data_IF_238996117021
#
_entry.id   IF_238996117021
#
_cell.length_a   1.000
_cell.length_b   1.000
_cell.length_c   1.000
_cell.angle_alpha   90.00
_cell.angle_beta   90.00
_cell.angle_gamma   90.00
#
_symmetry.space_group_name_H-M   'P 1'
#
loop_
_entity.id
_entity.type
_entity.pdbx_description
1 polymer ?
#
# COMPACT_ATOMS: atom_id res chain seq x y z
N UNK A 1 -9.71 81.36 -12.77
CA UNK A 1 -10.93 80.77 -12.91
C UNK A 1 -11.55 79.88 -13.53
N UNK A 2 -11.46 78.50 -13.58
CA UNK A 2 -11.11 77.65 -14.49
C UNK A 2 -10.56 76.21 -14.37
N UNK A 3 -11.04 75.26 -13.55
CA UNK A 3 -10.12 73.96 -12.88
C UNK A 3 -10.97 72.93 -13.80
N UNK A 4 -10.45 71.60 -13.31
CA UNK A 4 -10.04 70.83 -14.95
C UNK A 4 -11.10 69.37 -14.61
N UNK A 5 -11.19 68.84 -15.60
CA UNK A 5 -11.73 67.43 -15.59
C UNK A 5 -11.90 66.58 -14.06
N UNK A 6 -12.85 66.12 -14.27
CA UNK A 6 -13.14 64.61 -13.09
C UNK A 6 -13.68 63.42 -13.74
N UNK A 7 -13.27 62.38 -14.43
CA UNK A 7 -13.71 60.88 -15.05
C UNK A 7 -14.29 60.08 -13.72
N UNK A 8 -15.87 60.11 -13.58
CA UNK A 8 -16.36 59.09 -12.50
C UNK A 8 -16.43 57.81 -13.25
N UNK A 9 -15.04 56.85 -13.14
CA UNK A 9 -15.00 55.38 -13.00
C UNK A 9 -16.19 54.36 -12.74
N UNK A 10 -17.30 53.77 -13.01
CA UNK A 10 -17.63 52.78 -12.53
C UNK A 10 -17.14 51.53 -11.78
N UNK A 11 -17.06 51.73 -10.38
CA UNK A 11 -16.64 50.68 -9.34
C UNK A 11 -17.69 49.78 -9.38
N UNK A 12 -17.33 48.27 -10.46
CA UNK A 12 -17.69 47.32 -10.54
C UNK A 12 -17.39 46.28 -9.85
N UNK A 13 -18.17 45.99 -8.17
CA UNK A 13 -17.99 45.08 -7.67
C UNK A 13 -17.90 43.50 -7.89
N UNK A 14 -16.85 43.29 -8.61
CA UNK A 14 -16.71 41.90 -8.54
C UNK A 14 -16.14 41.15 -7.31
N UNK A 15 -17.41 40.74 -6.72
CA UNK A 15 -17.67 39.46 -6.16
C UNK A 15 -16.63 38.55 -6.57
N UNK A 16 -15.71 38.09 -5.77
CA UNK A 16 -14.68 36.47 -6.18
C UNK A 16 -15.67 36.22 -5.52
N UNK A 17 -16.66 35.53 -5.77
CA UNK A 17 -16.49 33.93 -5.13
C UNK A 17 -15.23 33.06 -5.26
N UNK A 18 -14.73 32.99 -4.52
CA UNK A 18 -14.07 32.26 -3.71
C UNK A 18 -15.01 30.89 -3.47
N UNK A 19 -15.17 30.17 -4.86
CA UNK A 19 -16.08 28.92 -4.86
C UNK A 19 -14.26 27.75 -4.43
N UNK A 20 -14.22 27.88 -3.15
CA UNK A 20 -13.91 26.73 -2.18
C UNK A 20 -14.29 25.68 -2.46
N UNK A 21 -13.96 24.91 -3.86
CA UNK A 21 -14.17 23.23 -4.13
C UNK A 21 -13.31 22.74 -2.94
N UNK A 22 -14.37 22.64 -1.72
CA UNK A 22 -14.11 21.27 -1.01
C UNK A 22 -14.31 20.58 -1.84
N UNK A 23 -12.98 19.66 -2.45
CA UNK A 23 -13.03 18.28 -3.07
C UNK A 23 -13.40 17.40 -1.58
N UNK A 24 -14.55 16.66 -1.81
CA UNK A 24 -14.83 15.84 -0.45
C UNK A 24 -13.43 15.03 -0.45
N UNK A 25 -12.87 14.84 0.18
CA UNK A 25 -11.74 14.21 1.08
C UNK A 25 -12.30 12.51 0.40
N UNK A 26 -11.12 11.98 -0.55
CA UNK A 26 -11.60 11.21 -1.05
C UNK A 26 -11.83 10.31 0.32
N UNK A 27 -12.38 9.51 0.78
CA UNK A 27 -12.51 8.75 2.35
C UNK A 27 -11.49 7.21 1.86
N UNK A 28 -10.60 7.32 2.38
CA UNK A 28 -9.41 6.47 1.86
C UNK A 28 -9.43 5.59 3.42
N UNK A 29 -9.65 4.48 3.87
CA UNK A 29 -9.41 4.39 5.07
C UNK A 29 -8.09 4.36 5.42
N UNK A 30 -7.95 4.20 7.50
CA UNK A 30 -6.67 3.78 8.07
C UNK A 30 -5.82 5.03 7.93
N UNK A 31 -5.30 4.67 7.30
CA UNK A 31 -3.93 5.98 7.11
C UNK A 31 -4.06 7.69 6.37
N UNK A 32 -5.03 8.35 7.01
CA UNK A 32 -5.30 9.21 5.93
C UNK A 32 -4.47 10.49 5.94
N UNK A 33 -3.77 10.78 4.34
CA UNK A 33 -2.91 11.79 4.06
C UNK A 33 -3.66 12.49 3.51
N UNK A 34 -4.44 13.77 3.46
CA UNK A 34 -5.42 14.63 2.44
C UNK A 34 -4.26 15.16 1.64
N UNK A 35 -4.89 14.82 0.03
CA UNK A 35 -4.13 15.06 -0.75
C UNK A 35 -3.09 14.11 -1.21
N UNK A 36 -2.82 12.57 -0.71
CA UNK A 36 -2.37 11.68 -1.50
C UNK A 36 -2.90 11.08 -1.80
N UNK A 37 -2.18 10.65 -3.37
CA UNK A 37 -2.99 10.42 -4.47
C UNK A 37 -3.46 9.05 -4.25
N UNK A 38 -4.31 8.05 -4.78
CA UNK A 38 -4.12 6.28 -4.40
C UNK A 38 -3.33 6.22 -4.76
N UNK A 39 -2.80 5.30 -3.82
CA UNK A 39 -1.59 4.10 -3.92
C UNK A 39 -1.80 3.23 -4.81
N UNK A 40 -3.46 2.32 -4.70
CA UNK A 40 -4.05 1.72 -5.39
C UNK A 40 -4.76 1.79 -6.27
N UNK A 41 -4.98 1.42 -7.58
CA UNK A 41 -6.21 1.61 -8.12
C UNK A 41 -7.53 0.29 -7.40
N UNK A 42 -8.42 1.03 -7.86
CA UNK A 42 -9.55 -0.55 -7.19
C UNK A 42 -9.42 -1.61 -7.95
N UNK A 43 -9.81 -3.11 -7.23
CA UNK A 43 -9.27 -4.08 -7.67
C UNK A 43 -7.66 -4.61 -7.96
N UNK A 44 -6.68 -4.20 -7.12
CA UNK A 44 -5.20 -4.13 -7.02
C UNK A 44 -4.85 -5.56 -8.21
N UNK A 45 -3.76 -5.66 -9.15
CA UNK A 45 -3.44 -7.09 -8.93
C UNK A 45 -2.29 -7.25 -8.66
N UNK A 46 -1.56 -8.51 -8.03
CA UNK A 46 -0.60 -8.50 -7.27
C UNK A 46 0.66 -7.93 -7.80
N UNK A 47 0.95 -7.55 -8.76
CA UNK A 47 2.17 -7.15 -9.44
C UNK A 47 2.23 -5.82 -8.82
N UNK A 48 1.22 -4.82 -9.08
CA UNK A 48 0.71 -3.43 -9.11
C UNK A 48 0.72 -3.31 -6.68
N UNK A 49 0.08 -4.19 -6.11
CA UNK A 49 0.11 -4.29 -4.90
C UNK A 49 1.42 -4.47 -3.74
N UNK A 50 2.25 -5.47 -5.08
CA UNK A 50 3.90 -5.83 -4.97
C UNK A 50 4.71 -4.47 -4.96
N UNK A 51 4.24 -3.38 -6.04
CA UNK A 51 4.88 -2.55 -6.52
C UNK A 51 5.01 -1.47 -5.82
N UNK A 52 3.76 -1.49 -5.04
CA UNK A 52 3.55 0.39 -3.79
C UNK A 52 3.85 -0.23 -2.78
N UNK A 53 3.70 -1.44 -2.42
CA UNK A 53 4.59 -1.91 -0.98
C UNK A 53 5.88 -1.82 -0.88
N UNK A 54 6.50 -2.21 -2.41
CA UNK A 54 7.93 -2.29 -2.21
C UNK A 54 8.19 -0.69 -2.13
N UNK A 55 7.50 0.13 -2.73
CA UNK A 55 7.74 1.38 -2.72
C UNK A 55 7.66 2.10 -1.07
N UNK A 56 6.29 1.59 -0.03
CA UNK A 56 6.25 2.20 0.97
C UNK A 56 7.49 1.48 2.03
N UNK A 57 7.86 -0.03 2.06
CA UNK A 57 8.85 -0.42 2.55
C UNK A 57 9.93 0.46 2.56
N UNK A 58 10.42 0.57 1.25
CA UNK A 58 11.44 1.21 1.14
C UNK A 58 11.42 2.98 2.09
N UNK A 59 10.08 3.32 2.16
CA UNK A 59 10.28 4.76 3.40
C UNK A 59 10.44 4.18 4.40
N UNK A 60 9.55 3.30 4.85
CA UNK A 60 10.02 3.16 6.31
C UNK A 60 11.95 2.81 6.65
N UNK A 61 12.41 2.83 5.08
CA UNK A 61 13.84 2.61 5.76
C UNK A 61 14.56 3.54 5.14
N UNK A 62 14.03 4.50 4.61
CA UNK A 62 15.03 5.70 3.57
C UNK A 62 15.82 6.68 4.87
N UNK A 63 15.06 6.84 6.01
CA UNK A 63 16.06 7.58 6.68
C UNK A 63 17.19 6.74 7.13
N UNK A 64 17.48 5.59 7.15
CA UNK A 64 19.14 5.04 7.12
C UNK A 64 19.77 5.27 5.96
N UNK A 65 19.46 5.31 4.98
CA UNK A 65 20.09 5.26 3.46
C UNK A 65 19.59 6.36 2.48
N UNK A 66 20.69 7.31 2.46
CA UNK A 66 19.97 8.22 1.05
C UNK A 66 20.10 7.54 -0.15
N UNK A 67 20.72 6.38 -0.87
CA UNK A 67 20.88 5.57 -1.67
C UNK A 67 19.04 5.36 -2.04
N UNK A 68 18.41 4.60 -0.69
CA UNK A 68 16.72 4.65 -0.37
C UNK A 68 16.09 5.57 -1.03
N UNK A 69 16.64 6.65 -0.41
CA UNK A 69 15.33 7.86 -0.48
C UNK A 69 15.54 8.59 -1.89
N UNK A 70 16.86 8.10 -2.47
CA UNK A 70 16.84 8.48 -4.13
C UNK A 70 16.07 7.76 -4.75
N UNK A 71 16.24 6.08 -4.64
CA UNK A 71 14.80 5.14 -4.97
C UNK A 71 13.74 5.04 -4.29
N UNK A 72 13.02 6.15 -4.22
CA UNK A 72 11.39 6.02 -3.76
C UNK A 72 11.14 7.05 -4.40
N UNK A 73 10.44 6.43 -4.90
CA UNK A 73 9.45 7.52 -5.57
C UNK A 73 8.51 8.37 -5.11
N UNK A 74 8.04 8.11 -3.74
CA UNK A 74 7.17 8.83 -3.04
C UNK A 74 7.97 9.78 -1.74
N UNK A 75 9.19 9.17 -1.82
CA UNK A 75 9.87 10.15 -0.39
C UNK A 75 10.17 11.37 -0.50
N UNK A 76 10.17 12.28 -1.66
CA UNK A 76 10.01 13.64 -1.60
C UNK A 76 8.49 13.79 -1.46
N UNK A 77 8.07 13.33 -1.43
CA UNK A 77 6.28 13.98 -1.81
C UNK A 77 6.24 13.87 -0.26
N UNK A 78 6.37 13.14 0.79
CA UNK A 78 5.86 13.06 2.25
C UNK A 78 7.60 13.79 2.90
N UNK A 79 8.22 13.53 2.65
CA UNK A 79 9.16 14.46 2.85
C UNK A 79 9.54 16.29 3.14
N UNK A 80 9.05 16.38 1.65
CA UNK A 80 8.38 17.58 1.48
C UNK A 80 7.11 18.07 2.40
N UNK A 81 6.66 17.61 2.59
CA UNK A 81 4.93 17.78 2.84
C UNK A 81 5.40 17.27 4.88
N UNK A 82 6.37 17.01 4.88
CA UNK A 82 6.59 17.03 6.88
C UNK A 82 7.44 18.26 6.90
N UNK A 83 8.03 18.55 6.02
CA UNK A 83 8.93 19.56 6.23
C UNK A 83 8.02 20.82 6.34
N UNK A 84 6.97 21.04 5.13
CA UNK A 84 6.49 22.33 5.03
C UNK A 84 5.15 22.35 6.52
N UNK A 85 4.69 21.51 6.71
CA UNK A 85 3.70 21.17 7.62
C UNK A 85 4.71 21.41 9.40
N UNK A 86 6.14 21.13 9.96
CA UNK A 86 6.48 20.87 10.73
C UNK A 86 7.44 22.67 10.83
N UNK A 87 7.30 23.16 9.55
CA UNK A 87 7.57 24.52 9.42
C UNK A 87 6.02 25.63 10.00
N UNK A 88 5.27 24.79 9.59
CA UNK A 88 3.90 25.65 10.11
C UNK A 88 3.41 25.54 11.33
N UNK A 89 3.58 24.39 12.30
CA UNK A 89 3.97 24.22 13.37
C UNK A 89 4.30 25.29 14.47
N UNK A 90 5.73 24.97 14.17
CA UNK A 90 7.07 25.86 14.47
C UNK A 90 6.17 27.46 14.72
N UNK A 91 5.32 28.03 13.30
CA UNK A 91 5.17 29.71 13.30
C UNK A 91 3.97 29.30 14.16
N UNK A 92 3.01 28.47 14.77
CA UNK A 92 2.01 28.54 14.80
C UNK A 92 0.97 28.61 14.15
N UNK A 93 0.91 28.46 12.76
CA UNK A 93 0.11 28.57 11.73
C UNK A 93 -0.47 27.45 11.55
N UNK A 94 -0.39 26.37 11.89
CA UNK A 94 -0.58 24.99 10.89
C UNK A 94 -2.13 25.17 11.62
N UNK A 95 -3.46 24.46 10.30
CA UNK A 95 -4.40 23.93 10.81
C UNK A 95 -4.63 22.21 11.52
N UNK A 96 -5.32 22.15 12.26
CA UNK A 96 -5.68 20.97 12.48
C UNK A 96 -5.49 19.89 11.60
N UNK A 97 -6.24 20.15 10.47
CA UNK A 97 -6.39 18.88 9.13
C UNK A 97 -5.15 19.04 8.49
N UNK A 98 -4.55 20.05 8.89
CA UNK A 98 -2.08 19.99 8.25
C UNK A 98 -1.60 18.77 9.39
N UNK A 99 -2.03 19.49 10.73
CA UNK A 99 -0.92 18.47 11.95
C UNK A 99 -1.80 16.92 11.82
N UNK A 100 -3.35 16.34 11.62
CA UNK A 100 -3.59 15.10 10.84
C UNK A 100 -2.87 14.58 9.81
N UNK A 101 -2.85 15.93 8.97
CA UNK A 101 -1.92 15.36 7.52
C UNK A 101 -0.63 15.18 7.58
N UNK A 102 0.23 15.57 8.63
CA UNK A 102 1.33 15.42 9.05
C UNK A 102 1.70 13.51 10.16
N UNK A 103 0.56 14.12 10.88
CA UNK A 103 0.65 12.33 11.79
C UNK A 103 0.12 11.19 10.73
N UNK A 104 -0.37 11.76 9.64
CA UNK A 104 -0.65 10.50 8.57
C UNK A 104 0.31 10.39 7.93
N UNK A 105 1.20 11.08 7.89
CA UNK A 105 2.82 11.62 7.24
C UNK A 105 3.68 10.67 7.62
N UNK A 106 3.85 10.80 8.97
CA UNK A 106 4.32 10.12 9.95
C UNK A 106 4.70 8.56 10.46
N UNK A 107 3.19 8.25 9.96
CA UNK A 107 3.12 6.84 10.03
C UNK A 107 3.49 6.06 8.41
N UNK A 108 3.55 6.90 7.34
CA UNK A 108 3.82 6.37 6.06
C UNK A 108 5.60 6.71 6.12
N UNK A 109 6.22 7.12 6.48
CA UNK A 109 7.84 7.13 6.79
C UNK A 109 8.35 6.85 8.29
N UNK A 110 7.30 5.61 9.01
CA UNK A 110 7.56 4.84 10.12
C UNK A 110 8.23 5.35 11.31
N UNK A 111 7.20 6.34 11.62
CA UNK A 111 7.83 7.41 13.22
C UNK A 111 6.21 7.49 13.53
N UNK A 112 5.88 6.21 13.64
CA UNK A 112 4.88 5.81 14.91
C UNK A 112 4.94 6.58 16.18
N UNK A 113 6.01 6.95 16.65
CA UNK A 113 5.62 7.59 18.27
C UNK A 113 5.99 9.05 17.80
N UNK A 114 6.06 9.73 16.84
CA UNK A 114 6.12 11.16 16.76
C UNK A 114 4.53 11.29 16.03
N UNK A 115 4.12 10.63 15.08
CA UNK A 115 3.02 10.94 14.82
C UNK A 115 1.86 10.54 15.76
N UNK A 116 1.79 9.44 16.93
CA UNK A 116 1.30 9.63 18.26
C UNK A 116 1.39 11.10 19.07
N UNK A 117 2.51 11.65 18.99
CA UNK A 117 2.47 12.81 19.73
C UNK A 117 1.92 14.23 19.02
N UNK A 118 1.88 14.33 17.68
CA UNK A 118 1.65 15.09 17.19
C UNK A 118 -0.38 15.35 16.82
N UNK A 119 -0.92 13.78 16.98
CA UNK A 119 -2.29 13.91 16.35
C UNK A 119 -2.70 13.51 17.90
N UNK A 120 -1.86 13.20 19.31
CA UNK A 120 -2.61 13.07 20.73
C UNK A 120 -2.50 15.23 21.18
N UNK A 121 -1.58 15.88 20.23
CA UNK A 121 -1.98 17.65 20.57
C UNK A 121 -2.96 18.01 19.62
N UNK A 122 -3.19 17.64 18.71
CA UNK A 122 -4.23 17.77 18.03
C UNK A 122 -5.67 17.22 18.50
N UNK A 123 -5.90 16.32 19.10
CA UNK A 123 -6.93 15.82 20.09
C UNK A 123 -7.30 16.48 20.86
N UNK A 124 -6.06 17.15 21.55
CA UNK A 124 -6.55 17.92 22.56
C UNK A 124 -7.02 20.05 22.16
N UNK A 125 -6.90 19.90 20.94
CA UNK A 125 -6.90 21.14 20.29
C UNK A 125 -8.72 21.14 19.50
N UNK A 126 -8.72 20.23 19.57
CA UNK A 126 -10.15 19.56 18.21
C UNK A 126 -11.10 20.13 18.96
N UNK A 127 -12.26 21.02 18.31
CA UNK A 127 -13.48 20.66 19.05
C UNK A 127 -14.24 19.47 18.94
N UNK A 128 -15.46 19.79 19.69
CA UNK A 128 -16.09 18.71 20.17
C UNK A 128 -17.07 18.28 18.14
N UNK A 129 -17.12 19.10 17.78
CA UNK A 129 -18.28 19.11 16.35
C UNK A 129 -16.86 19.11 15.02
N UNK A 130 -15.26 19.06 15.29
CA UNK A 130 -14.60 18.71 14.44
C UNK A 130 -14.88 17.56 13.09
N UNK A 131 -15.11 18.41 11.90
CA UNK A 131 -14.95 17.86 10.85
C UNK A 131 -14.35 16.30 10.41
N UNK A 132 -13.46 16.67 10.28
CA UNK A 132 -11.77 15.91 10.39
C UNK A 132 -11.40 14.77 11.38
N UNK A 133 -12.88 14.61 12.49
CA UNK A 133 -12.39 14.02 13.83
C UNK A 133 -11.89 12.42 13.59
N UNK A 134 -12.42 11.55 12.42
CA UNK A 134 -12.89 10.77 12.67
C UNK A 134 -11.37 9.77 11.99
N UNK A 135 -10.73 10.68 10.68
CA UNK A 135 -9.30 11.22 10.26
C UNK A 135 -8.31 10.35 11.16
N UNK A 136 -8.34 11.81 12.33
CA UNK A 136 -7.43 11.90 13.24
C UNK A 136 -7.75 10.64 14.12
N UNK A 137 -8.60 9.92 14.88
CA UNK A 137 -8.83 8.95 15.00
C UNK A 137 -8.48 7.85 14.65
N UNK A 138 -8.66 7.82 13.43
CA UNK A 138 -8.27 6.47 12.51
C UNK A 138 -6.94 6.84 12.25
N UNK A 139 -5.88 7.93 12.29
CA UNK A 139 -4.38 8.00 12.23
C UNK A 139 -3.88 7.37 13.45
N UNK A 140 -4.48 7.78 14.60
CA UNK A 140 -4.07 7.75 15.78
C UNK A 140 -4.24 6.29 16.61
N UNK A 141 -5.76 5.58 15.98
CA UNK A 141 -5.85 4.44 16.24
C UNK A 141 -4.48 2.99 15.65
N UNK A 142 -3.96 4.01 14.14
CA UNK A 142 -3.35 3.35 13.51
C UNK A 142 -1.56 3.38 14.10
N UNK A 143 -1.56 4.47 14.84
CA UNK A 143 -0.23 4.75 15.19
C UNK A 143 -0.22 4.22 16.98
N UNK A 144 -1.23 4.15 17.21
CA UNK A 144 -0.76 2.56 18.57
C UNK A 144 -1.57 1.28 18.32
N UNK A 145 -2.17 1.41 17.15
CA UNK A 145 -1.92 -0.24 16.63
C UNK A 145 -0.73 -0.63 15.81
N UNK A 146 0.41 0.00 16.26
CA UNK A 146 1.82 -0.62 15.26
C UNK A 146 2.76 -0.81 16.52
N UNK A 147 2.21 -0.11 17.86
CA UNK A 147 3.10 -0.97 18.93
C UNK A 147 1.96 -1.58 19.80
N UNK A 148 2.45 -3.07 20.03
CA UNK A 148 1.68 -3.90 21.02
C UNK A 148 1.43 -3.24 22.28
N UNK A 149 1.95 -2.17 23.19
CA UNK A 149 2.20 -1.76 24.21
C UNK A 149 0.49 -0.51 23.97
N UNK A 150 0.34 -0.45 23.01
CA UNK A 150 -0.60 0.48 23.23
C UNK A 150 -2.20 -0.32 22.25
N UNK A 151 -2.05 -1.21 22.29
CA UNK A 151 -3.10 -2.46 21.58
C UNK A 151 -4.42 -2.00 22.21
N UNK A 152 -4.55 -1.94 23.40
CA UNK A 152 -6.24 -1.35 24.17
C UNK A 152 -6.69 -0.15 23.46
N UNK A 153 -5.40 0.55 23.54
CA UNK A 153 -5.69 2.07 23.30
C UNK A 153 -5.72 2.27 21.65
N UNK A 154 -5.46 1.52 21.31
CA UNK A 154 -5.92 1.11 19.46
C UNK A 154 -7.19 1.07 19.23
N UNK A 155 -7.81 -0.16 19.89
CA UNK A 155 -9.30 -0.74 19.84
C UNK A 155 -10.38 0.18 19.93
N UNK A 156 -9.89 0.75 21.57
CA UNK A 156 -10.78 2.27 21.69
C UNK A 156 -10.91 3.46 20.82
N UNK A 157 -9.50 4.01 20.53
CA UNK A 157 -9.64 4.70 19.46
C UNK A 157 -10.37 4.57 18.18
N UNK A 158 -10.11 3.24 17.35
CA UNK A 158 -10.56 2.92 16.28
C UNK A 158 -12.09 2.61 16.08
N UNK A 159 -12.65 2.29 17.56
CA UNK A 159 -14.12 1.97 17.70
C UNK A 159 -15.01 3.74 17.80
N UNK A 160 -14.17 4.62 18.36
CA UNK A 160 -14.44 6.46 18.48
C UNK A 160 -14.06 6.86 16.88
N UNK A 161 -13.30 6.29 16.09
CA UNK A 161 -13.39 6.84 14.85
C UNK A 161 -14.15 6.53 14.03
N UNK A 162 -14.62 4.91 14.19
CA UNK A 162 -15.99 4.93 13.66
C UNK A 162 -16.88 5.51 13.84
N UNK A 163 -17.41 5.46 15.09
CA UNK A 163 -18.36 6.20 15.83
C UNK A 163 -18.60 7.59 15.18
N UNK A 164 -17.09 8.35 15.31
CA UNK A 164 -17.23 9.76 14.42
C UNK A 164 -17.17 9.74 12.95
N UNK A 165 -17.64 8.48 12.15
CA UNK A 165 -17.26 8.54 10.87
C UNK A 165 -18.56 9.14 10.22
N UNK A 166 -18.40 10.26 9.02
CA UNK A 166 -19.75 11.09 8.93
C UNK A 166 -20.17 9.84 7.91
N UNK A 167 -21.72 10.48 7.98
CA UNK A 167 -22.60 9.65 7.58
C UNK A 167 -22.73 9.50 5.89
N UNK A 168 -23.75 8.72 5.23
CA UNK A 168 -23.29 8.44 3.92
C UNK A 168 -23.47 9.90 2.86
N UNK A 169 -21.68 9.76 1.95
CA UNK A 169 -21.76 10.26 0.81
C UNK A 169 -23.17 10.36 -0.50
N UNK A 170 -22.45 11.37 -1.06
CA UNK A 170 -23.02 10.77 -2.27
C UNK A 170 -22.67 10.20 -3.58
N UNK A 171 -21.60 9.39 -2.94
CA UNK A 171 -20.88 8.22 -3.37
C UNK A 171 -21.23 6.91 -2.46
N UNK A 172 -22.09 6.39 -1.90
CA UNK A 172 -22.14 5.40 -1.39
C UNK A 172 -21.86 4.76 -1.27
N UNK A 173 -21.05 3.70 -2.47
CA UNK A 173 -20.51 3.05 -2.16
C UNK A 173 -18.79 3.19 -2.12
N UNK A 174 -18.46 4.03 -2.37
CA UNK A 174 -17.15 4.40 -1.89
C UNK A 174 -17.08 4.79 -0.36
N UNK A 175 -17.86 5.44 -0.07
CA UNK A 175 -17.96 5.62 1.35
C UNK A 175 -18.62 3.93 2.10
N UNK A 176 -19.15 3.12 1.48
CA UNK A 176 -19.48 1.70 2.26
C UNK A 176 -17.83 1.14 2.21
N UNK A 177 -17.54 1.36 0.80
CA UNK A 177 -16.06 0.32 1.14
C UNK A 177 -15.01 0.97 1.98
N UNK A 178 -15.02 2.70 2.23
CA UNK A 178 -13.90 2.92 3.42
C UNK A 178 -14.22 2.60 4.61
N UNK A 179 -15.79 2.65 4.69
CA UNK A 179 -16.57 2.63 6.33
C UNK A 179 -15.92 1.22 6.82
N UNK A 180 -16.24 0.22 5.88
CA UNK A 180 -16.36 -1.40 6.08
C UNK A 180 -14.77 -1.84 5.90
N UNK A 181 -13.62 -0.99 5.11
CA UNK A 181 -12.64 -1.41 5.59
C UNK A 181 -12.12 -0.91 6.91
N UNK A 182 -12.44 0.24 7.75
CA UNK A 182 -12.30 0.46 9.11
C UNK A 182 -12.95 -0.11 9.87
N UNK A 183 -14.13 -0.96 9.80
CA UNK A 183 -14.77 -2.01 10.72
C UNK A 183 -14.16 -2.97 10.61
N UNK A 184 -13.30 -3.67 9.65
CA UNK A 184 -12.59 -4.98 9.46
C UNK A 184 -11.33 -4.76 10.13
N UNK A 185 -10.63 -3.35 9.95
CA UNK A 185 -9.83 -2.84 11.11
C UNK A 185 -9.65 -3.04 12.10
N UNK A 186 -11.03 -2.56 13.09
CA UNK A 186 -11.26 -2.83 14.14
C UNK A 186 -10.94 -4.32 14.60
N UNK A 187 -11.74 -5.42 13.94
CA UNK A 187 -11.36 -6.71 13.80
C UNK A 187 -10.08 -7.17 14.27
N UNK A 188 -9.40 -6.55 13.42
CA UNK A 188 -7.87 -6.49 13.10
C UNK A 188 -7.12 -6.27 14.56
N UNK A 189 -7.28 -4.97 14.97
CA UNK A 189 -6.69 -4.55 16.01
C UNK A 189 -7.38 -5.34 17.17
N UNK A 190 -8.44 -5.60 17.26
CA UNK A 190 -9.11 -7.01 18.17
C UNK A 190 -8.70 -8.06 18.32
N UNK A 191 -8.32 -9.08 17.23
CA UNK A 191 -7.80 -10.31 17.38
C UNK A 191 -6.37 -9.68 17.74
N UNK A 192 -5.54 -8.93 17.30
CA UNK A 192 -4.19 -8.28 18.01
C UNK A 192 -4.04 -8.14 19.78
N UNK A 193 -4.91 -7.32 20.19
CA UNK A 193 -5.58 -7.88 21.46
C UNK A 193 -5.79 -8.66 22.41
N UNK A 194 -6.56 -9.92 21.60
CA UNK A 194 -6.66 -10.65 22.44
C UNK A 194 -5.58 -11.57 22.13
N UNK A 195 -4.96 -11.89 21.13
CA UNK A 195 -3.66 -12.52 21.04
C UNK A 195 -2.41 -12.03 22.14
N UNK A 196 -1.98 -10.68 22.06
CA UNK A 196 -0.98 -10.43 23.38
C UNK A 196 -1.76 -10.47 24.79
N UNK A 197 -2.52 -11.52 25.06
CA UNK A 197 -3.50 -11.87 26.37
C UNK A 197 -3.27 -13.07 26.57
N UNK A 198 -2.66 -13.92 25.03
CA UNK A 198 -2.88 -15.49 24.96
C UNK A 198 -1.46 -15.56 25.00
N UNK A 199 -1.02 -16.88 25.08
CA UNK A 199 0.02 -17.83 25.35
C UNK A 199 0.68 -18.22 24.15
N UNK A 200 -0.54 -18.37 23.04
CA UNK A 200 -0.14 -18.83 21.57
C UNK A 200 0.88 -17.53 20.98
N UNK A 201 1.97 -17.93 20.18
CA UNK A 201 2.67 -16.69 19.57
C UNK A 201 1.68 -16.01 18.36
N UNK A 202 2.08 -15.21 18.08
CA UNK A 202 1.07 -14.19 16.95
C UNK A 202 1.27 -14.49 15.90
N UNK A 203 2.67 -15.58 15.61
CA UNK A 203 3.76 -15.43 14.15
C UNK A 203 3.55 -16.83 13.73
N UNK A 204 2.51 -17.73 14.44
CA UNK A 204 1.97 -19.08 13.98
C UNK A 204 0.77 -19.06 13.47
N UNK A 205 -0.03 -18.22 12.62
CA UNK A 205 -0.97 -17.91 11.74
C UNK A 205 -1.16 -16.79 11.22
N UNK A 206 -1.71 -16.48 10.40
CA UNK A 206 -2.60 -15.06 9.75
C UNK A 206 -3.09 -14.51 10.12
N UNK A 207 -3.86 -13.73 10.09
CA UNK A 207 -4.65 -12.92 11.18
C UNK A 207 -6.14 -13.65 10.55
N UNK A 208 -7.04 -13.99 11.44
CA UNK A 208 -8.57 -14.68 11.37
C UNK A 208 -9.69 -13.21 10.87
N UNK A 209 -9.17 -11.96 10.52
CA UNK A 209 -10.33 -10.99 9.80
C UNK A 209 -11.13 -11.14 8.79
N UNK A 210 -10.47 -12.13 7.77
CA UNK A 210 -11.80 -12.81 6.49
C UNK A 210 -11.88 -14.11 7.05
N UNK A 211 -11.63 -15.06 8.08
CA UNK A 211 -11.74 -16.52 8.17
C UNK A 211 -10.89 -17.03 9.15
N UNK A 212 -10.84 -18.46 9.46
CA UNK A 212 -9.82 -18.66 10.37
C UNK A 212 -9.05 -19.99 9.19
N UNK A 213 -8.17 -18.98 8.56
CA UNK A 213 -7.22 -20.34 7.78
C UNK A 213 -6.65 -21.50 8.23
N UNK A 214 -6.31 -21.23 9.54
CA UNK A 214 -5.37 -22.17 10.19
C UNK A 214 -6.31 -23.64 10.25
N UNK A 215 -7.45 -22.80 11.23
CA UNK A 215 -8.77 -23.60 11.09
C UNK A 215 -9.11 -24.37 9.71
N UNK A 216 -9.24 -23.82 8.51
CA UNK A 216 -9.77 -24.66 7.45
C UNK A 216 -8.56 -25.17 6.84
N UNK A 217 -7.51 -25.02 6.88
CA UNK A 217 -6.71 -25.78 6.30
C UNK A 217 -6.02 -27.08 7.20
N UNK A 218 -6.21 -27.29 8.45
CA UNK A 218 -6.72 -28.63 9.24
C UNK A 218 -7.86 -29.35 8.83
N UNK A 219 -8.89 -28.36 8.15
CA UNK A 219 -9.80 -29.23 7.82
C UNK A 219 -9.69 -30.17 6.65
N UNK A 220 -9.15 -29.05 5.59
CA UNK A 220 -9.43 -29.65 4.02
C UNK A 220 -8.22 -29.92 3.58
N UNK A 221 -6.79 -29.99 4.32
CA UNK A 221 -5.89 -30.18 3.61
C UNK A 221 -5.38 -28.99 2.53
N UNK A 222 -4.25 -28.59 2.80
CA UNK A 222 -3.42 -27.24 1.99
C UNK A 222 -3.71 -27.88 0.68
N UNK A 223 -4.81 -27.35 -0.44
CA UNK A 223 -4.51 -27.39 -1.83
C UNK A 223 -4.33 -26.27 -2.46
N UNK A 224 -3.48 -25.98 -3.50
CA UNK A 224 -2.71 -24.59 -4.51
C UNK A 224 -4.13 -24.56 -4.73
N UNK A 225 -4.49 -23.37 -5.04
CA UNK A 225 -5.80 -22.60 -5.88
C UNK A 225 -6.98 -23.34 -5.43
N UNK A 226 -7.06 -23.77 -4.33
CA UNK A 226 -8.63 -24.37 -3.46
C UNK A 226 -8.53 -23.99 -2.47
N UNK A 227 -10.08 -23.37 -2.21
CA UNK A 227 -10.22 -23.66 -0.56
C UNK A 227 -11.56 -24.24 -0.57
N UNK A 228 -12.35 -25.07 0.53
CA UNK A 228 -13.57 -25.36 0.69
C UNK A 228 -14.62 -24.12 0.39
N UNK A 229 -15.78 -24.68 -0.52
CA UNK A 229 -16.63 -23.82 -0.77
C UNK A 229 -17.57 -23.27 0.09
N UNK A 230 -17.58 -23.97 1.61
CA UNK A 230 -18.31 -23.53 2.53
C UNK A 230 -17.56 -22.46 3.37
N UNK A 231 -15.80 -22.38 3.07
CA UNK A 231 -15.44 -20.82 3.51
C UNK A 231 -14.62 -20.05 3.07
N UNK A 232 -15.38 -20.27 1.40
CA UNK A 232 -15.10 -19.16 0.42
C UNK A 232 -16.51 -18.25 0.43
N UNK A 233 -17.82 -19.11 0.71
CA UNK A 233 -18.93 -18.34 0.66
C UNK A 233 -18.74 -17.37 1.80
N UNK A 234 -18.07 -17.37 2.89
CA UNK A 234 -17.98 -16.64 4.13
C UNK A 234 -17.15 -15.21 3.59
N UNK A 235 -16.06 -15.33 2.88
CA UNK A 235 -15.56 -13.97 2.22
C UNK A 235 -16.09 -12.67 1.99
N UNK A 236 -15.97 -11.84 2.64
CA UNK A 236 -16.60 -10.25 2.22
C UNK A 236 -16.18 -10.46 0.67
N UNK A 237 -16.89 -10.07 -0.38
CA UNK A 237 -16.96 -9.91 -1.66
C UNK A 237 -15.39 -9.11 -1.89
N UNK A 238 -15.34 -7.88 -1.38
CA UNK A 238 -13.93 -6.64 -1.09
C UNK A 238 -12.53 -7.34 -0.42
N UNK A 239 -13.07 -8.48 0.50
CA UNK A 239 -11.40 -9.15 1.15
C UNK A 239 -10.55 -8.99 0.47
N UNK A 240 -10.24 -9.50 -0.77
CA UNK A 240 -9.03 -9.19 -1.55
C UNK A 240 -8.65 -7.17 -1.78
N UNK A 241 -9.25 -6.57 -1.64
CA UNK A 241 -9.06 -4.87 -1.89
C UNK A 241 -8.93 -4.71 -0.56
N UNK A 242 -9.67 -5.02 0.36
CA UNK A 242 -9.65 -4.87 2.09
C UNK A 242 -7.80 -5.07 2.55
N UNK A 243 -7.83 -6.10 2.13
CA UNK A 243 -6.47 -6.95 2.25
C UNK A 243 -5.37 -5.93 2.12
N UNK A 244 -5.53 -5.73 0.35
CA UNK A 244 -4.41 -5.09 -0.10
C UNK A 244 -3.73 -3.36 0.38
N UNK A 245 -5.57 -2.89 0.85
CA UNK A 245 -5.54 -1.46 1.38
C UNK A 245 -4.83 -1.64 2.48
N UNK A 246 -4.88 -2.77 3.70
CA UNK A 246 -4.19 -2.63 5.10
C UNK A 246 -2.40 -2.81 4.62
N UNK A 247 -2.24 -3.52 3.91
CA UNK A 247 -0.50 -3.84 3.13
C UNK A 247 -0.80 -2.26 3.18
N UNK A 248 -0.89 -1.23 2.25
CA UNK A 248 -0.92 0.10 2.14
C UNK A 248 -0.53 0.58 3.85
N UNK A 249 -1.30 0.44 4.76
CA UNK A 249 -1.52 1.29 6.17
C UNK A 249 -0.31 0.41 7.00
N UNK A 250 0.15 -0.60 6.61
CA UNK A 250 0.86 -1.88 7.34
C UNK A 250 1.77 -2.30 6.74
N UNK A 251 2.85 -1.88 5.92
CA UNK A 251 3.31 -1.95 4.78
C UNK A 251 4.81 -3.41 5.54
N UNK A 252 4.78 -3.28 6.67
CA UNK A 252 5.93 -4.04 7.38
C UNK A 252 5.31 -5.35 8.16
N UNK A 253 3.97 -5.07 8.19
CA UNK A 253 2.72 -6.33 8.97
C UNK A 253 3.52 -7.72 8.35
N UNK A 254 4.41 -8.42 8.62
CA UNK A 254 4.26 -9.64 7.96
C UNK A 254 3.18 -10.41 8.00
N UNK A 255 2.04 -10.70 9.18
CA UNK A 255 1.05 -11.60 9.63
C UNK A 255 -0.01 -11.20 8.14
N UNK A 256 -0.50 -10.04 8.02
CA UNK A 256 -1.10 -9.02 7.23
C UNK A 256 -0.86 -9.52 5.55
N UNK A 257 0.49 -9.67 5.77
CA UNK A 257 1.43 -10.57 4.20
C UNK A 257 1.19 -11.64 4.01
N UNK A 258 1.24 -12.55 5.17
CA UNK A 258 0.70 -13.80 4.94
C UNK A 258 -0.43 -14.22 4.74
N UNK A 259 -1.46 -13.23 5.78
CA UNK A 259 -2.93 -13.42 5.15
C UNK A 259 -3.51 -12.73 3.08
N UNK A 260 -2.40 -11.95 3.21
CA UNK A 260 -2.79 -12.08 1.56
C UNK A 260 -2.37 -13.18 0.63
N UNK A 261 -0.69 -13.64 1.25
CA UNK A 261 -0.52 -14.92 0.54
C UNK A 261 -1.83 -15.98 0.58
N UNK A 262 -2.05 -16.43 1.74
CA UNK A 262 -3.41 -17.12 1.63
C UNK A 262 -5.10 -16.78 0.95
N UNK A 263 -5.37 -15.58 0.99
CA UNK A 263 -6.21 -14.79 0.35
C UNK A 263 -5.92 -15.28 -1.25
N UNK A 264 -4.71 -15.51 -2.01
CA UNK A 264 -4.22 -15.47 -3.13
C UNK A 264 -4.66 -17.03 -3.49
N UNK A 265 -4.08 -17.78 -2.36
CA UNK A 265 -4.39 -19.19 -2.31
C UNK A 265 -5.95 -19.46 -2.79
N UNK A 266 -6.73 -18.93 -2.12
CA UNK A 266 -8.17 -19.16 -1.87
C UNK A 266 -8.86 -19.14 -3.17
N UNK A 267 -8.52 -17.49 -3.71
CA UNK A 267 -9.39 -17.30 -5.09
C UNK A 267 -8.68 -18.16 -6.10
N UNK A 268 -7.31 -18.76 -6.21
CA UNK A 268 -7.12 -19.26 -7.30
C UNK A 268 -5.34 -18.74 -7.75
N UNK A 269 -5.02 -17.62 -7.40
CA UNK A 269 -3.90 -16.85 -7.58
C UNK A 269 -2.75 -17.96 -6.92
N UNK A 270 -2.80 -19.20 -7.16
CA UNK A 270 -1.74 -19.97 -6.55
C UNK A 270 0.04 -19.61 -6.93
N UNK A 271 0.45 -18.75 -8.09
CA UNK A 271 1.63 -18.46 -8.51
C UNK A 271 1.83 -16.84 -7.53
N UNK A 272 0.91 -16.08 -7.42
CA UNK A 272 0.99 -15.06 -6.35
C UNK A 272 1.02 -15.28 -5.23
N UNK A 273 0.81 -16.11 -4.50
CA UNK A 273 0.44 -16.71 -3.38
C UNK A 273 1.87 -17.21 -2.82
N UNK A 274 2.11 -18.42 -4.47
CA UNK A 274 3.54 -18.72 -4.30
C UNK A 274 4.97 -17.78 -3.54
N UNK A 275 4.63 -17.03 -4.03
CA UNK A 275 5.68 -15.67 -3.75
C UNK A 275 5.46 -14.94 -2.82
N UNK A 276 4.16 -14.60 -2.70
CA UNK A 276 4.33 -13.75 -1.08
C UNK A 276 4.79 -15.00 -0.14
N UNK A 277 4.28 -16.30 0.12
CA UNK A 277 4.89 -17.21 0.86
C UNK A 277 6.23 -17.60 1.03
N UNK A 278 6.82 -17.63 -0.14
CA UNK A 278 8.42 -17.78 -0.55
C UNK A 278 9.30 -16.65 0.17
N UNK A 279 8.67 -15.39 -0.46
CA UNK A 279 9.20 -14.17 0.39
C UNK A 279 9.34 -13.65 1.83
N UNK A 280 7.59 -14.32 2.45
CA UNK A 280 8.06 -14.50 3.96
C UNK A 280 8.85 -15.05 4.73
N UNK A 281 9.40 -16.43 3.99
CA UNK A 281 10.33 -17.41 4.51
C UNK A 281 12.00 -16.41 4.42
N UNK A 282 11.97 -16.55 2.92
CA UNK A 282 13.34 -16.32 2.50
C UNK A 282 14.05 -14.80 2.78
N UNK A 283 13.00 -13.78 2.78
CA UNK A 283 13.56 -12.55 2.79
C UNK A 283 12.81 -12.19 4.46
N UNK A 284 12.22 -12.24 5.03
CA UNK A 284 11.38 -11.57 6.08
C UNK A 284 11.75 -12.95 7.43
N UNK A 285 12.47 -14.00 7.09
CA UNK A 285 12.85 -14.51 7.92
C UNK A 285 12.09 -15.62 8.88
N UNK A 286 10.51 -15.99 8.78
CA UNK A 286 9.82 -16.61 9.19
C UNK A 286 9.19 -17.97 8.99
N UNK A 287 10.59 -18.57 8.55
CA UNK A 287 10.71 -20.02 8.52
C UNK A 287 10.41 -21.04 9.61
N UNK A 288 10.78 -20.33 10.98
CA UNK A 288 10.14 -20.72 11.60
C UNK A 288 8.25 -20.98 12.34
N UNK A 289 7.47 -20.56 11.48
CA UNK A 289 6.03 -21.11 11.22
C UNK A 289 6.29 -22.35 10.57
N UNK A 290 5.85 -23.37 11.29
CA UNK A 290 5.69 -24.82 10.27
C UNK A 290 4.77 -24.76 8.90
N UNK A 291 3.37 -24.41 9.27
CA UNK A 291 2.16 -23.87 8.68
C UNK A 291 2.71 -23.16 7.12
N UNK A 292 3.46 -22.14 7.64
CA UNK A 292 3.73 -21.03 6.46
C UNK A 292 4.92 -21.61 5.43
N UNK A 293 6.08 -22.15 6.11
CA UNK A 293 6.83 -23.17 5.66
C UNK A 293 6.26 -24.46 4.53
N UNK A 294 5.00 -25.14 5.14
CA UNK A 294 4.77 -26.80 4.51
C UNK A 294 3.88 -25.77 2.89
N UNK A 295 3.33 -24.74 3.48
CA UNK A 295 2.40 -24.09 2.52
C UNK A 295 3.09 -23.64 1.21
N UNK A 296 4.22 -22.90 2.18
CA UNK A 296 4.78 -22.19 0.57
C UNK A 296 5.77 -23.18 -0.26
N UNK A 297 6.20 -24.41 0.43
CA UNK A 297 6.91 -25.56 -0.04
C UNK A 297 5.95 -26.43 -1.20
N UNK A 298 4.33 -26.26 -0.70
CA UNK A 298 3.87 -27.43 -1.67
C UNK A 298 2.97 -26.16 -2.64
N UNK A 299 3.18 -24.65 -2.84
CA UNK A 299 2.89 -23.37 -3.70
C UNK A 299 4.29 -23.68 -5.06
N UNK A 300 5.66 -23.57 -4.28
CA UNK A 300 6.63 -23.71 -4.92
C UNK A 300 6.59 -24.92 -5.85
N UNK A 301 6.86 -26.67 -5.24
CA UNK A 301 6.11 -27.50 -6.07
C UNK A 301 5.55 -27.97 -6.93
N UNK A 302 4.48 -26.70 -7.45
CA UNK A 302 3.67 -26.53 -8.18
C UNK A 302 4.13 -25.70 -9.37
N UNK A 303 4.42 -24.84 -8.85
CA UNK A 303 4.69 -23.68 -9.76
C UNK A 303 6.30 -24.07 -10.27
N UNK A 304 6.82 -24.49 -10.22
CA UNK A 304 8.51 -25.84 -10.69
C UNK A 304 7.80 -26.75 -11.73
N UNK A 305 6.66 -27.72 -11.67
CA UNK A 305 6.24 -28.62 -12.30
C UNK A 305 5.24 -28.17 -13.62
N UNK A 306 5.22 -26.52 -14.03
CA UNK A 306 4.54 -25.89 -14.91
C UNK A 306 3.66 -26.74 -15.49
N UNK A 307 2.37 -26.12 -16.49
CA UNK A 307 1.64 -27.15 -17.14
C UNK A 307 2.35 -28.29 -17.73
N UNK A 308 2.23 -29.55 -17.33
CA UNK A 308 2.01 -30.37 -17.31
C UNK A 308 1.24 -30.12 -19.08
N UNK A 309 1.81 -30.80 -19.96
CA UNK A 309 1.42 -30.31 -21.63
C UNK A 309 1.00 -32.00 -21.45
N UNK A 310 -0.08 -32.34 -20.98
CA UNK A 310 -0.92 -33.39 -20.71
C UNK A 310 -1.65 -33.29 -21.93
N UNK A 311 -1.92 -32.68 -22.99
CA UNK A 311 -3.03 -32.97 -24.58
C UNK A 311 -1.93 -32.73 -25.82
N UNK A 312 -0.62 -32.38 -25.82
CA UNK A 312 0.08 -32.44 -27.16
C UNK A 312 0.35 -33.79 -27.44
N UNK A 313 -0.44 -34.12 -28.37
CA UNK A 313 -0.42 -35.15 -29.28
C UNK A 313 0.78 -35.71 -29.17
N UNK A 314 0.98 -37.00 -28.89
CA UNK A 314 2.17 -37.95 -29.13
C UNK A 314 2.81 -37.84 -30.74
N UNK A 315 3.97 -37.51 -30.85
CA UNK A 315 4.19 -37.37 -32.38
C UNK A 315 4.32 -39.20 -32.61
N UNK A 316 4.33 -39.59 -33.43
CA UNK A 316 4.61 -40.93 -34.39
C UNK A 316 5.85 -41.09 -34.28
N UNK A 317 6.46 -42.06 -34.12
CA UNK A 317 7.86 -42.66 -34.17
C UNK A 317 8.03 -43.08 -35.74
N UNK A 318 8.79 -42.22 -36.33
CA UNK A 318 9.09 -42.68 -37.68
C UNK A 318 10.79 -42.80 -37.16
N UNK A 319 11.21 -44.39 -37.49
CA UNK A 319 12.52 -44.64 -37.32
C UNK A 319 14.13 -43.99 -38.19
N UNK A 320 14.82 -43.88 -37.41
CA UNK A 320 16.20 -44.45 -37.74
C UNK A 320 16.78 -43.45 -39.39
N UNK A 321 18.09 -42.88 -38.39
CA UNK A 321 19.27 -43.09 -38.43
C UNK A 321 20.27 -42.26 -38.72
N UNK A 322 21.04 -42.24 -37.11
CA UNK A 322 22.43 -42.23 -37.04
C UNK A 322 23.56 -40.72 -37.53
N UNK A 323 24.68 -40.30 -37.23
CA UNK A 323 25.11 -39.84 -35.99
C UNK A 323 25.85 -38.77 -36.56
N UNK A 324 26.29 -37.89 -35.89
CA UNK A 324 27.37 -36.93 -35.81
C UNK A 324 27.16 -36.06 -34.38
N UNK A 325 28.21 -35.92 -33.59
CA UNK A 325 29.22 -35.10 -32.52
C UNK A 325 29.49 -33.66 -33.14
N UNK A 326 28.47 -33.01 -32.22
CA UNK A 326 29.11 -31.04 -32.56
C UNK A 326 29.06 -30.32 -31.60
N UNK A 327 30.00 -29.36 -31.56
CA UNK A 327 30.45 -28.92 -30.19
C UNK A 327 29.04 -27.95 -29.08
N UNK A 328 29.27 -28.27 -28.07
CA UNK A 328 29.11 -26.89 -27.34
C UNK A 328 29.34 -25.49 -28.19
N UNK A 329 28.51 -24.49 -28.38
CA UNK A 329 28.79 -23.33 -28.81
C UNK A 329 28.40 -22.67 -27.61
N UNK A 330 29.17 -21.57 -27.42
CA UNK A 330 29.04 -21.26 -25.68
C UNK A 330 27.73 -20.01 -25.72
N UNK A 331 27.07 -19.79 -24.86
CA UNK A 331 25.45 -19.21 -24.69
C UNK A 331 26.14 -17.36 -24.83
N UNK A 332 25.67 -17.04 -25.90
CA UNK A 332 25.48 -15.60 -26.09
C UNK A 332 25.20 -15.04 -25.03
N UNK A 333 26.43 -13.70 -24.29
CA UNK A 333 25.33 -13.07 -23.02
C UNK A 333 25.13 -11.45 -23.59
N UNK A 334 24.60 -11.34 -24.61
CA UNK A 334 24.12 -10.74 -25.39
C UNK A 334 22.54 -11.22 -25.83
N UNK A 335 21.95 -11.69 -25.27
CA UNK A 335 20.63 -12.28 -25.16
C UNK A 335 19.60 -11.43 -24.82
N UNK A 336 19.92 -9.79 -24.85
CA UNK A 336 19.10 -8.51 -24.50
C UNK A 336 18.21 -8.46 -25.78
N UNK A 337 16.61 -8.34 -26.11
CA UNK A 337 15.47 -8.44 -26.75
C UNK A 337 16.23 -6.71 -27.36
N UNK A 338 16.84 -7.49 -28.83
CA UNK A 338 16.91 -5.66 -29.45
C UNK A 338 16.60 -4.51 -29.37
N UNK A 339 14.87 -4.43 -29.51
CA UNK A 339 14.24 -4.01 -29.48
C UNK A 339 14.60 -2.79 -28.16
N UNK A 340 15.06 -3.08 -26.44
CA UNK A 340 15.31 -2.49 -25.75
C UNK A 340 16.40 -1.69 -26.45
N UNK A 341 17.83 -2.12 -26.63
CA UNK A 341 18.87 -1.53 -27.16
C UNK A 341 18.25 -0.29 -27.74
N UNK A 342 17.48 -0.21 -28.95
CA UNK A 342 17.22 0.86 -29.63
C UNK A 342 16.24 1.67 -29.13
N UNK A 343 15.52 0.80 -28.57
CA UNK A 343 14.62 2.86 -27.25
C UNK A 343 15.66 2.71 -26.38
N UNK A 344 16.56 2.45 -26.14
CA UNK A 344 17.64 3.42 -25.08
C UNK A 344 18.62 4.24 -25.93
N UNK A 345 19.14 3.90 -26.78
CA UNK A 345 19.64 4.56 -27.76
C UNK A 345 19.03 5.35 -28.59
N UNK A 346 17.72 5.20 -28.86
CA UNK A 346 16.87 6.88 -28.78
C UNK A 346 16.63 7.93 -27.95
N UNK A 347 16.45 7.12 -26.77
CA UNK A 347 16.51 7.95 -25.43
C UNK A 347 17.40 8.72 -25.09
N UNK A 348 18.67 7.90 -25.13
CA UNK A 348 20.03 8.86 -24.94
C UNK A 348 19.93 9.95 -25.63
N UNK A 349 19.47 9.70 -27.01
CA UNK A 349 20.18 10.47 -28.18
C UNK A 349 19.51 11.82 -28.01
N UNK A 350 17.85 11.68 -27.45
CA UNK A 350 17.44 12.84 -27.38
C UNK A 350 17.61 13.19 -25.98
N UNK A 351 18.12 13.10 -25.04
CA UNK A 351 18.53 13.42 -23.62
C UNK A 351 19.72 14.25 -24.28
N UNK A 352 20.93 13.62 -24.74
CA UNK A 352 21.94 14.48 -25.47
C UNK A 352 21.46 15.87 -25.87
N UNK A 353 20.54 15.95 -26.60
CA UNK A 353 20.31 17.03 -27.85
C UNK A 353 19.46 18.39 -26.91
N UNK A 354 18.54 17.46 -25.63
CA UNK A 354 17.53 18.74 -24.49
C UNK A 354 19.16 19.16 -24.22
N UNK A 355 20.04 18.57 -23.25
CA UNK A 355 21.04 18.96 -22.43
C UNK A 355 21.63 20.05 -23.54
N UNK A 356 22.15 19.66 -24.60
CA UNK A 356 23.01 20.51 -25.69
C UNK A 356 22.07 21.81 -25.69
N UNK A 357 20.95 21.80 -25.94
CA UNK A 357 20.16 22.81 -26.28
C UNK A 357 19.90 23.67 -24.65
N UNK A 358 20.28 23.16 -23.58
CA UNK A 358 20.15 24.08 -21.89
C UNK A 358 21.43 24.33 -22.31
N UNK A 359 22.73 24.08 -22.17
CA UNK A 359 23.83 24.21 -22.12
C UNK A 359 23.98 25.86 -23.24
N UNK A 360 23.52 25.58 -24.41
CA UNK A 360 23.65 26.84 -25.09
C UNK A 360 22.97 27.80 -24.74
N UNK A 361 21.80 27.65 -24.11
CA UNK A 361 20.94 28.88 -23.45
C UNK A 361 21.65 29.18 -22.24
N UNK A 362 22.39 28.91 -21.57
CA UNK A 362 23.64 28.99 -20.58
C UNK A 362 24.45 30.00 -20.49
N UNK A 363 25.10 29.47 -21.61
CA UNK A 363 26.42 30.30 -22.19
C UNK A 363 26.02 31.13 -23.07
N UNK A 364 24.90 31.61 -23.78
CA UNK A 364 24.38 32.76 -24.46
C UNK A 364 23.97 34.10 -23.28
N UNK A 365 23.92 33.68 -22.45
CA UNK A 365 23.70 34.75 -21.68
C UNK A 365 25.00 34.89 -20.71
#
# INVERSE_FOLDING_TARGET
MGSPFAIFSTWSSLCLISLILVFPAISQGGIHVPGEPPLLPPNPTFSQTRLVLSELRGLAMAEQSEQLKAQSGLYPFYSGLRKTVEEKIAQGKATLDEEIQLGGCLLRLNQPAKAMAVLEAAWKKAPADFPSKHLLLANLATAYGVNDLFIDRAVDTQRDAIKAWPGPEKDFKKWEAAFRAEVVFLKLLQEKQLKGNSRERPEDAPPAVFGNFSNEWKKSTFQPGKTSIAFYERFPPDSMEICSLFLTWLPLDNQLYWLYGELLNATGDKIAAGKVLDELINARQMSNSPALFEHSKILRRQSAEGPLEKDAPRPEKKGEDSPSKEAEKPRNLLGGDLRFLVVGLIAGIFTCFILQKQFKQWLGK
#
